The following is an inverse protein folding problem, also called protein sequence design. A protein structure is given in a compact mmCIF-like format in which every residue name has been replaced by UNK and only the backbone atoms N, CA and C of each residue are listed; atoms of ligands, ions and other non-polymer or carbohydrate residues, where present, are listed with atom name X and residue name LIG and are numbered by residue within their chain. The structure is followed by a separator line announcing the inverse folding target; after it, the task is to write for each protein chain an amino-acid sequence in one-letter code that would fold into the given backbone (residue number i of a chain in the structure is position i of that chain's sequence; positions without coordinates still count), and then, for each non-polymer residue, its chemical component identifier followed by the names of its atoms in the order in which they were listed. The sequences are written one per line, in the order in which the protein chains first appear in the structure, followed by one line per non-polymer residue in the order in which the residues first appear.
data_IF_822728645784
#
_entry.id   IF_822728645784
#
_cell.length_a   1.000
_cell.length_b   1.000
_cell.length_c   1.000
_cell.angle_alpha   90.00
_cell.angle_beta   90.00
_cell.angle_gamma   90.00
#
_symmetry.space_group_name_H-M   'P 1'
#
loop_
_entity.id
_entity.type
_entity.pdbx_description
1 polymer ?
#
# COMPACT_ATOMS: atom_id res chain seq x y z
N UNK A 1 -23.29 19.65 44.58
CA UNK A 1 -22.27 19.88 44.78
C UNK A 1 -21.65 19.28 43.78
N UNK A 2 -20.62 19.75 42.54
CA UNK A 2 -19.16 20.03 42.94
C UNK A 2 -18.37 19.60 41.13
N UNK A 3 -19.00 20.95 40.19
CA UNK A 3 -17.70 21.40 39.98
C UNK A 3 -16.56 20.35 40.08
N UNK A 4 -15.55 20.24 38.72
CA UNK A 4 -14.31 19.87 38.53
C UNK A 4 -14.28 20.92 36.56
N UNK A 5 -13.73 21.79 35.89
CA UNK A 5 -13.27 21.95 34.74
C UNK A 5 -12.12 22.53 34.69
N UNK A 6 -11.13 21.52 33.80
CA UNK A 6 -9.86 21.97 33.44
C UNK A 6 -9.62 22.06 31.82
N UNK A 7 -9.23 22.84 30.98
CA UNK A 7 -8.24 23.47 31.11
C UNK A 7 -7.31 22.43 30.09
N UNK A 8 -7.19 24.02 28.59
CA UNK A 8 -6.17 22.81 27.59
C UNK A 8 -5.17 23.26 27.74
N UNK A 9 -3.93 22.31 27.13
CA UNK A 9 -2.70 22.27 27.03
C UNK A 9 -2.17 21.42 25.28
N UNK A 10 -1.73 22.41 24.70
CA UNK A 10 -1.45 22.33 23.09
C UNK A 10 -0.12 21.08 23.41
N UNK A 11 -0.59 20.35 21.93
CA UNK A 11 0.65 19.89 21.33
C UNK A 11 -0.05 19.64 19.81
N UNK A 12 1.04 19.46 18.58
CA UNK A 12 1.96 20.13 18.27
C UNK A 12 1.41 20.22 16.72
N UNK A 13 1.46 21.46 16.11
CA UNK A 13 2.22 21.61 14.61
C UNK A 13 3.13 20.43 14.41
N UNK A 14 3.11 19.63 13.60
CA UNK A 14 4.04 19.00 13.19
C UNK A 14 3.96 19.21 11.43
N UNK A 15 4.64 20.33 11.25
CA UNK A 15 4.77 20.44 9.73
C UNK A 15 5.86 19.44 9.47
N UNK A 16 5.24 18.00 8.70
CA UNK A 16 6.27 16.88 8.39
C UNK A 16 6.21 17.58 7.28
N UNK A 17 8.08 17.98 6.13
CA UNK A 17 8.13 18.61 5.49
C UNK A 17 7.97 17.00 4.47
N UNK A 18 6.88 17.15 3.59
CA UNK A 18 6.55 16.37 2.68
C UNK A 18 7.28 16.09 1.34
N UNK A 19 8.65 15.51 1.61
CA UNK A 19 9.47 15.41 1.05
C UNK A 19 9.80 13.72 1.17
N UNK A 20 9.63 13.58 -0.64
CA UNK A 20 10.06 11.68 -1.51
C UNK A 20 9.38 10.76 -0.42
N UNK A 21 8.97 10.56 0.70
CA UNK A 21 8.50 9.57 1.58
C UNK A 21 7.14 8.89 1.02
N UNK A 22 6.33 10.29 0.62
CA UNK A 22 4.76 10.04 0.59
C UNK A 22 4.98 10.09 -0.59
N UNK A 23 5.73 9.97 -1.65
CA UNK A 23 5.76 9.92 -2.82
C UNK A 23 5.93 8.25 -3.50
N UNK A 24 6.74 7.98 -2.50
CA UNK A 24 7.45 6.72 -2.53
C UNK A 24 6.50 5.73 -2.17
N UNK A 25 5.68 5.97 -1.02
CA UNK A 25 4.74 5.28 0.09
C UNK A 25 3.66 4.95 -1.50
N UNK A 26 2.85 6.02 -1.81
CA UNK A 26 2.54 6.47 -3.11
C UNK A 26 2.27 5.63 -3.96
N UNK A 27 3.75 5.03 -4.77
CA UNK A 27 3.91 4.42 -5.70
C UNK A 27 4.19 2.91 -5.34
N UNK A 28 4.47 2.85 -3.73
CA UNK A 28 4.62 1.16 -3.36
C UNK A 28 2.86 0.88 -2.98
N UNK A 29 2.44 1.73 -2.59
CA UNK A 29 0.30 1.19 -2.90
C UNK A 29 0.29 1.19 -3.85
N UNK A 30 0.10 1.87 -4.99
CA UNK A 30 0.14 1.61 -6.30
C UNK A 30 0.78 0.39 -7.11
N UNK A 31 2.28 -0.22 -6.76
CA UNK A 31 2.65 -1.12 -7.04
C UNK A 31 2.11 -2.31 -6.85
N UNK A 32 1.68 -2.02 -5.65
CA UNK A 32 1.02 -2.93 -4.72
C UNK A 32 -0.53 -3.74 -5.18
N UNK A 33 -1.37 -2.67 -5.91
CA UNK A 33 -2.30 -2.51 -5.74
C UNK A 33 -2.47 -3.11 -7.55
N UNK A 34 -1.37 -2.91 -7.92
CA UNK A 34 -1.24 -3.46 -9.42
C UNK A 34 -0.96 -5.02 -9.12
N UNK A 35 0.07 -5.27 -8.71
CA UNK A 35 0.04 -7.01 -8.68
C UNK A 35 -1.09 -7.40 -8.10
N UNK A 36 -1.87 -6.70 -6.95
CA UNK A 36 -3.16 -7.79 -6.33
C UNK A 36 -3.90 -8.30 -7.73
N UNK A 37 -4.13 -6.79 -8.64
CA UNK A 37 -5.01 -7.00 -9.48
C UNK A 37 -4.63 -7.86 -10.25
N UNK A 38 -3.48 -8.24 -10.77
CA UNK A 38 -2.95 -9.08 -12.27
C UNK A 38 -2.58 -10.45 -11.22
N UNK A 39 -2.56 -11.06 -10.43
CA UNK A 39 -2.71 -11.80 -9.75
C UNK A 39 -3.90 -12.29 -9.31
N UNK A 40 -4.94 -11.38 -9.33
CA UNK A 40 -6.87 -11.99 -9.39
C UNK A 40 -7.19 -12.28 -10.41
N UNK A 41 -6.46 -11.77 -11.70
CA UNK A 41 -6.87 -11.93 -13.02
C UNK A 41 -6.26 -13.57 -13.39
N UNK A 42 -5.04 -13.89 -13.20
CA UNK A 42 -4.49 -14.69 -13.38
C UNK A 42 -5.24 -16.09 -12.54
N UNK A 43 -5.74 -15.92 -11.10
CA UNK A 43 -6.26 -17.06 -10.25
C UNK A 43 -7.87 -17.47 -11.17
N UNK A 44 -8.42 -15.81 -11.40
CA UNK A 44 -9.58 -16.26 -12.23
C UNK A 44 -9.41 -17.02 -13.35
N UNK A 45 -8.36 -16.53 -14.02
CA UNK A 45 -7.88 -18.00 -15.40
C UNK A 45 -8.02 -18.79 -15.13
N UNK A 46 -7.46 -19.14 -14.23
CA UNK A 46 -7.71 -20.85 -13.61
C UNK A 46 -8.57 -21.29 -12.83
N UNK A 47 -9.29 -20.51 -12.76
CA UNK A 47 -10.70 -20.78 -12.02
C UNK A 47 -10.41 -20.78 -10.03
N UNK A 48 -9.44 -20.48 -9.62
CA UNK A 48 -9.04 -20.05 -8.04
C UNK A 48 -8.58 -21.43 -7.59
N UNK A 49 -8.03 -22.36 -8.34
CA UNK A 49 -7.59 -23.47 -7.95
C UNK A 49 -6.47 -23.51 -6.82
N UNK A 50 -6.80 -23.87 -5.78
CA UNK A 50 -6.10 -23.81 -4.68
C UNK A 50 -4.69 -24.23 -4.18
N UNK A 51 -4.29 -23.24 -3.66
CA UNK A 51 -1.88 -23.92 -3.85
C UNK A 51 -1.56 -22.75 -4.64
N UNK A 52 -2.12 -22.29 -5.60
CA UNK A 52 -1.20 -21.05 -6.79
C UNK A 52 -1.60 -19.93 -6.48
N UNK A 53 -2.27 -19.36 -5.41
CA UNK A 53 -2.31 -18.17 -5.17
C UNK A 53 -0.93 -17.34 -4.80
N UNK A 54 -0.27 -18.19 -4.26
CA UNK A 54 1.19 -17.29 -4.08
C UNK A 54 2.04 -17.24 -5.37
N UNK A 55 1.71 -18.25 -6.27
CA UNK A 55 2.49 -18.40 -7.44
C UNK A 55 2.14 -17.24 -8.60
N UNK A 56 0.66 -17.07 -8.51
CA UNK A 56 -0.06 -16.07 -9.08
C UNK A 56 0.73 -14.98 -8.77
N UNK A 57 0.47 -14.56 -7.63
CA UNK A 57 1.05 -13.55 -6.97
C UNK A 57 2.71 -12.89 -7.07
N UNK A 58 3.44 -14.06 -6.89
CA UNK A 58 5.08 -13.77 -7.50
C UNK A 58 5.02 -13.23 -8.97
N UNK A 59 4.54 -14.31 -9.94
CA UNK A 59 4.00 -14.04 -11.10
C UNK A 59 3.82 -12.62 -11.51
N UNK A 60 2.80 -11.93 -10.82
CA UNK A 60 2.48 -10.78 -10.84
C UNK A 60 3.54 -9.95 -10.38
N UNK A 61 3.52 -9.50 -9.01
CA UNK A 61 4.87 -8.78 -8.68
C UNK A 61 6.16 -8.74 -9.81
N UNK A 62 6.77 -10.34 -10.13
CA UNK A 62 7.51 -9.70 -11.67
C UNK A 62 7.38 -9.28 -12.77
N UNK A 63 6.30 -9.41 -13.18
CA UNK A 63 5.72 -8.61 -14.46
C UNK A 63 5.46 -7.06 -13.77
N UNK A 64 4.96 -7.14 -12.84
CA UNK A 64 4.68 -5.17 -12.64
C UNK A 64 6.19 -4.45 -12.20
N UNK A 65 6.88 -5.27 -11.61
CA UNK A 65 8.62 -4.96 -11.78
C UNK A 65 8.92 -4.56 -12.58
N UNK A 66 9.08 -5.40 -13.37
CA UNK A 66 9.48 -5.89 -15.21
C UNK A 66 9.02 -4.70 -16.13
N UNK A 67 7.79 -4.11 -15.67
CA UNK A 67 7.08 -2.62 -16.52
C UNK A 67 7.01 -1.31 -15.93
N UNK A 68 7.13 -1.64 -14.62
CA UNK A 68 6.95 -0.32 -13.59
C UNK A 68 8.63 -0.11 -12.41
N UNK A 69 9.91 -0.19 -13.14
CA UNK A 69 10.85 -0.46 -12.23
C UNK A 69 10.53 1.28 -11.37
N UNK A 70 10.91 1.27 -10.30
CA UNK A 70 11.21 1.59 -8.94
C UNK A 70 11.97 2.77 -9.79
N UNK A 71 11.25 4.27 -10.11
CA UNK A 71 12.72 5.29 -10.16
C UNK A 71 14.15 5.80 -9.35
N UNK A 72 15.01 5.48 -9.91
CA UNK A 72 16.38 5.07 -9.25
C UNK A 72 16.60 6.38 -8.44
#
# INVERSE_FOLDING_TARGET
MGKTVATAATRRSNGAKKGNGQELGIATEVRQRYIAEAAYFRAKERGFHGGEALADWLAAEAEIDARYPAPN
#
